data_IF_802854918924
#
_entry.id   IF_802854918924
#
_cell.length_a   1.000
_cell.length_b   1.000
_cell.length_c   1.000
_cell.angle_alpha   90.00
_cell.angle_beta   90.00
_cell.angle_gamma   90.00
#
_symmetry.space_group_name_H-M   'P 1'
#
loop_
_entity.id
_entity.type
_entity.pdbx_description
1 polymer ?
#
# COMPACT_ATOMS: atom_id res chain seq x y z
N UNK A 1 -9.56 -15.82 -14.66
CA UNK A 1 -10.27 -15.06 -13.38
C UNK A 1 -9.22 -14.43 -12.48
N UNK A 2 -8.91 -13.84 -12.00
CA UNK A 2 -8.16 -13.86 -10.67
C UNK A 2 -8.27 -14.34 -9.44
N UNK A 3 -7.33 -14.73 -8.70
CA UNK A 3 -7.68 -15.76 -7.73
C UNK A 3 -7.82 -14.78 -6.66
N UNK A 4 -8.98 -14.89 -5.64
CA UNK A 4 -9.60 -13.98 -4.31
C UNK A 4 -9.26 -14.93 -3.07
N UNK A 5 -8.57 -13.69 -2.31
CA UNK A 5 -8.71 -14.30 -1.39
C UNK A 5 -9.54 -14.22 -0.23
N UNK A 6 -10.51 -15.05 0.56
CA UNK A 6 -11.51 -14.97 1.39
C UNK A 6 -10.90 -13.72 3.07
N UNK A 7 -11.48 -12.81 3.11
CA UNK A 7 -11.31 -11.65 4.05
C UNK A 7 -11.21 -12.64 5.36
N UNK A 8 -12.65 -13.45 6.08
CA UNK A 8 -13.07 -13.91 6.73
C UNK A 8 -11.81 -14.85 7.35
N UNK A 9 -11.57 -15.79 6.12
CA UNK A 9 -10.52 -16.65 6.43
C UNK A 9 -9.36 -16.43 6.98
N UNK A 10 -8.41 -15.43 6.20
CA UNK A 10 -7.82 -14.24 7.17
C UNK A 10 -8.03 -14.03 8.32
N UNK A 11 -9.10 -13.40 8.23
CA UNK A 11 -9.38 -12.97 9.83
C UNK A 11 -9.21 -14.05 11.08
N UNK A 12 -10.16 -15.25 10.73
CA UNK A 12 -9.36 -16.01 11.78
C UNK A 12 -8.69 -16.74 11.77
N UNK A 13 -7.45 -16.89 10.80
CA UNK A 13 -6.29 -16.99 11.63
C UNK A 13 -5.35 -15.72 12.02
N UNK A 14 -5.89 -14.67 11.77
CA UNK A 14 -5.20 -13.58 12.77
C UNK A 14 -5.18 -13.38 13.68
N UNK A 15 -6.83 -13.80 14.36
CA UNK A 15 -7.29 -14.22 15.94
C UNK A 15 -6.79 -15.13 16.39
N UNK A 16 -6.02 -16.32 16.17
CA UNK A 16 -5.23 -16.86 16.22
C UNK A 16 -4.32 -16.89 16.49
N UNK A 17 -3.63 -16.55 15.73
CA UNK A 17 -2.18 -16.06 15.75
C UNK A 17 -1.97 -14.86 17.03
N UNK A 18 -2.95 -14.20 16.67
CA UNK A 18 -2.69 -12.95 18.29
C UNK A 18 -2.96 -13.43 19.35
N UNK A 19 -4.01 -14.56 19.32
CA UNK A 19 -4.46 -15.41 20.85
C UNK A 19 -2.97 -16.67 21.07
N UNK A 20 -2.03 -16.81 20.20
CA UNK A 20 -0.50 -17.02 20.28
C UNK A 20 0.21 -16.66 20.61
N UNK A 21 0.19 -15.11 20.10
CA UNK A 21 0.95 -14.53 20.41
C UNK A 21 1.13 -13.28 21.62
N UNK A 22 -0.26 -13.88 22.21
CA UNK A 22 -0.50 -12.81 23.80
C UNK A 22 0.26 -14.16 24.77
N UNK A 23 0.31 -15.37 23.92
CA UNK A 23 0.67 -16.42 24.83
C UNK A 23 1.97 -16.32 25.38
N UNK A 24 2.80 -15.71 24.28
CA UNK A 24 4.35 -16.30 24.12
C UNK A 24 5.12 -14.96 24.77
N UNK A 25 4.77 -14.06 24.43
CA UNK A 25 4.72 -12.65 24.59
C UNK A 25 4.61 -11.58 25.90
N UNK A 26 5.52 -12.08 26.92
CA UNK A 26 5.32 -10.95 27.73
C UNK A 26 5.67 -9.59 28.16
N UNK A 27 6.05 -8.92 26.87
CA UNK A 27 6.62 -7.89 26.41
C UNK A 27 5.53 -6.96 25.52
N UNK A 28 4.82 -6.60 25.97
CA UNK A 28 3.44 -5.22 25.34
C UNK A 28 5.27 -4.08 25.31
N UNK A 29 5.79 -4.20 23.94
CA UNK A 29 6.82 -3.02 23.56
C UNK A 29 5.25 -1.76 23.35
N UNK A 30 5.43 -0.67 23.32
CA UNK A 30 4.90 0.90 23.08
C UNK A 30 5.16 0.80 21.36
N UNK A 31 4.17 -0.32 20.44
CA UNK A 31 4.11 -0.27 19.03
C UNK A 31 2.88 0.64 18.87
N UNK A 32 2.90 1.72 18.10
CA UNK A 32 1.56 2.64 17.85
C UNK A 32 0.56 0.99 17.37
N UNK A 33 -0.32 1.49 17.83
CA UNK A 33 -1.44 0.51 17.55
C UNK A 33 -2.11 0.29 16.29
N UNK A 34 -1.23 -0.95 15.64
CA UNK A 34 -1.00 -0.69 14.27
C UNK A 34 -2.78 -1.15 14.43
N UNK A 35 -3.61 -1.07 13.06
CA UNK A 35 -5.51 -1.36 13.20
C UNK A 35 -5.58 -2.39 12.88
N UNK A 36 -6.53 -3.43 12.88
CA UNK A 36 -6.92 -4.37 12.65
C UNK A 36 -6.76 -4.58 10.81
N UNK A 37 -7.09 -3.45 10.73
CA UNK A 37 -7.59 -3.76 9.04
C UNK A 37 -6.28 -3.50 8.18
N UNK A 38 -4.74 -2.63 8.70
CA UNK A 38 -3.31 -3.01 8.49
C UNK A 38 -2.91 -4.02 8.42
N UNK A 39 -3.46 -4.80 9.83
CA UNK A 39 -2.89 -5.99 10.05
C UNK A 39 -3.27 -7.02 9.32
N UNK A 40 -4.57 -6.71 8.98
CA UNK A 40 -4.95 -8.20 7.70
C UNK A 40 -4.51 -7.61 6.56
N UNK A 41 -4.74 -6.33 6.40
CA UNK A 41 -3.96 -5.76 4.70
C UNK A 41 -2.53 -6.69 5.12
N UNK A 42 -1.83 -6.03 5.66
CA UNK A 42 -0.07 -6.86 5.95
C UNK A 42 -0.16 -7.99 5.42
N UNK A 43 -1.02 -9.10 6.48
CA UNK A 43 -0.89 -10.41 6.57
C UNK A 43 -1.42 -11.20 5.12
N UNK A 44 -2.36 -10.53 4.67
CA UNK A 44 -2.92 -11.03 3.26
C UNK A 44 -2.11 -10.45 2.22
N UNK A 45 -1.23 -9.36 2.37
CA UNK A 45 -0.31 -9.01 0.92
C UNK A 45 -1.33 -8.80 -0.24
N UNK A 46 -2.62 -8.41 -0.68
CA UNK A 46 -2.98 -7.98 -1.36
C UNK A 46 -2.71 -7.33 -2.47
N UNK A 47 -2.58 -7.39 -4.02
CA UNK A 47 -2.60 -6.09 -4.43
C UNK A 47 -3.61 -4.83 -4.86
N UNK A 48 -4.69 -5.85 -5.05
CA UNK A 48 -6.21 -4.82 -5.08
C UNK A 48 -6.68 -5.70 -4.10
N UNK A 49 -7.50 -4.40 -3.14
CA UNK A 49 -8.88 -4.66 -2.12
C UNK A 49 -10.25 -4.37 -3.10
N UNK A 50 -11.32 -5.54 -3.12
CA UNK A 50 -12.28 -5.09 -3.70
C UNK A 50 -13.28 -4.79 -2.41
N UNK A 51 -14.12 -3.41 -3.17
CA UNK A 51 -15.27 -3.26 -1.77
C UNK A 51 -16.13 -3.18 -2.75
N UNK A 52 -17.58 -3.59 -2.06
CA UNK A 52 -19.18 -3.76 -2.72
C UNK A 52 -19.72 -3.31 -1.81
N UNK A 53 -20.38 -2.07 -2.00
CA UNK A 53 -21.40 -1.58 -1.43
C UNK A 53 -22.89 -1.45 -1.97
N UNK A 54 -24.04 -1.80 -1.49
CA UNK A 54 -25.45 -2.39 -2.13
C UNK A 54 -26.58 -1.64 -1.32
N UNK A 55 -27.65 -1.47 -1.49
CA UNK A 55 -28.94 -0.97 -1.50
C UNK A 55 -29.90 -1.84 -1.94
N UNK A 56 -31.05 -2.40 -1.40
CA UNK A 56 -32.24 -2.70 -1.87
C UNK A 56 -33.18 -1.50 -2.00
N UNK A 57 -33.76 -1.46 -3.21
CA UNK A 57 -34.65 -0.60 -3.41
C UNK A 57 -35.99 -1.13 -3.77
N UNK A 58 -37.39 -0.73 -3.04
CA UNK A 58 -38.57 -1.22 -2.92
C UNK A 58 -39.62 -0.22 -3.76
N UNK A 59 -39.99 -0.83 -4.26
CA UNK A 59 -41.16 0.24 -5.17
C UNK A 59 -42.23 -1.06 -4.94
N UNK A 60 -43.04 -1.49 -4.16
CA UNK A 60 -44.32 -1.64 -4.10
C UNK A 60 -43.75 -3.34 -3.87
N UNK A 61 -44.55 -4.20 -4.57
CA UNK A 61 -43.81 -5.79 -4.64
C UNK A 61 -42.45 -5.91 -5.77
N UNK A 62 -41.82 -4.58 -6.39
CA UNK A 62 -40.96 -4.79 -6.87
C UNK A 62 -39.48 -4.58 -6.26
N UNK A 63 -38.20 -5.40 -5.90
CA UNK A 63 -37.45 -5.01 -5.68
C UNK A 63 -36.24 -5.05 -6.88
N UNK A 64 -35.18 -3.92 -6.55
CA UNK A 64 -34.40 -3.84 -6.99
C UNK A 64 -32.60 -3.45 -6.43
N UNK A 65 -31.37 -3.65 -7.10
CA UNK A 65 -30.46 -3.34 -6.38
C UNK A 65 -29.65 -2.27 -6.73
N UNK A 66 -29.15 -0.90 -5.82
CA UNK A 66 -28.49 -0.56 -6.51
C UNK A 66 -27.10 -0.97 -5.56
N UNK A 67 -25.32 -0.71 -6.73
CA UNK A 67 -24.41 -1.25 -5.90
C UNK A 67 -23.31 0.04 -6.42
N UNK A 68 -22.28 -0.05 -5.59
CA UNK A 68 -21.05 0.39 -6.14
C UNK A 68 -19.85 -0.60 -5.87
N UNK A 69 -19.08 -0.76 -6.45
CA UNK A 69 -18.28 -1.68 -6.48
C UNK A 69 -16.87 -1.32 -6.79
N UNK A 70 -15.77 -1.07 -5.95
CA UNK A 70 -14.57 -0.27 -6.16
C UNK A 70 -13.45 -1.05 -6.03
N UNK A 71 -12.38 -0.94 -7.25
CA UNK A 71 -11.16 -1.98 -6.75
C UNK A 71 -9.88 -0.79 -6.42
N UNK A 72 -9.61 -0.96 -5.20
CA UNK A 72 -8.49 -0.38 -4.74
C UNK A 72 -6.81 -0.81 -5.05
N UNK A 73 -6.31 0.10 -5.16
CA UNK A 73 -4.55 -0.54 -5.28
C UNK A 73 -4.39 -0.47 -3.39
N UNK A 74 -4.12 -1.75 -3.01
CA UNK A 74 -3.73 -1.72 -1.59
C UNK A 74 -2.32 -1.39 -0.97
N UNK A 75 -1.62 -0.74 -1.87
CA UNK A 75 -0.33 0.28 -2.00
C UNK A 75 -0.67 1.57 -2.10
N UNK A 76 -0.72 2.18 -2.71
CA UNK A 76 -1.37 3.27 -2.98
C UNK A 76 -2.86 3.97 -1.93
N UNK A 77 -3.70 3.24 -2.57
CA UNK A 77 -5.03 3.43 -1.12
C UNK A 77 -5.62 4.14 -2.90
N UNK A 78 -5.64 3.88 -4.25
CA UNK A 78 -5.85 4.45 -5.08
C UNK A 78 -6.62 3.84 -5.67
N UNK A 79 -8.17 4.60 -6.06
CA UNK A 79 -9.02 3.63 -6.70
C UNK A 79 -8.79 3.50 -7.96
N UNK A 80 -8.88 2.01 -8.62
CA UNK A 80 -8.20 1.41 -9.87
C UNK A 80 -9.32 1.56 -11.32
N UNK A 81 -10.05 0.58 -10.45
CA UNK A 81 -11.63 0.34 -10.97
C UNK A 81 -12.59 0.47 -10.02
N UNK A 82 -13.89 0.72 -10.71
CA UNK A 82 -15.17 1.10 -10.31
C UNK A 82 -16.43 0.85 -11.21
N UNK A 83 -17.53 0.48 -10.65
CA UNK A 83 -18.76 0.34 -11.40
C UNK A 83 -19.98 0.66 -10.61
N UNK A 84 -20.96 1.18 -11.11
CA UNK A 84 -21.83 1.57 -9.87
C UNK A 84 -23.34 1.29 -11.10
N UNK A 85 -24.33 0.83 -10.35
CA UNK A 85 -25.28 1.33 -11.16
C UNK A 85 -26.39 0.80 -10.40
N UNK A 86 -27.90 0.39 -11.13
CA UNK A 86 -28.62 0.06 -10.31
C UNK A 86 -29.75 -1.01 -11.27
N UNK A 87 -30.01 -2.24 -10.75
CA UNK A 87 -29.79 -3.28 -11.77
C UNK A 87 -31.69 -2.98 -12.05
N UNK A 88 -32.35 -4.50 -12.87
CA UNK A 88 -33.44 -4.26 -13.30
C UNK A 88 -34.14 -4.73 -12.16
N UNK A 89 -35.30 -3.93 -11.71
CA UNK A 89 -36.24 -4.41 -10.67
C UNK A 89 -36.72 -5.92 -11.32
N UNK A 90 -37.21 -6.61 -10.14
CA UNK A 90 -37.92 -7.81 -10.03
C UNK A 90 -38.70 -8.19 -9.33
N UNK A 91 -39.50 -9.00 -9.69
CA UNK A 91 -41.50 -9.16 -8.89
C UNK A 91 -40.99 -10.29 -7.52
N UNK A 92 -40.05 -11.32 -8.24
CA UNK A 92 -40.03 -12.57 -7.33
C UNK A 92 -38.30 -13.29 -7.73
N UNK A 93 -37.36 -12.37 -7.93
CA UNK A 93 -35.99 -13.14 -7.78
C UNK A 93 -35.48 -12.68 -6.48
N UNK A 94 -34.91 -13.33 -5.53
CA UNK A 94 -34.04 -13.20 -4.84
C UNK A 94 -33.13 -12.45 -4.67
N UNK A 95 -32.59 -11.72 -3.87
CA UNK A 95 -31.19 -10.46 -3.72
C UNK A 95 -30.48 -10.85 -3.96
N UNK A 96 -29.52 -12.04 -4.06
CA UNK A 96 -28.58 -12.45 -4.30
C UNK A 96 -28.54 -12.32 -6.10
N UNK A 97 -29.31 -12.97 -6.56
CA UNK A 97 -29.92 -13.31 -8.23
C UNK A 97 -29.68 -11.39 -8.60
N UNK A 98 -30.74 -10.21 -8.08
CA UNK A 98 -30.50 -9.04 -8.56
C UNK A 98 -29.36 -8.18 -8.65
N UNK A 99 -28.59 -8.65 -7.12
CA UNK A 99 -26.87 -8.50 -6.97
C UNK A 99 -25.99 -8.82 -8.60
N UNK A 100 -26.36 -9.89 -8.64
CA UNK A 100 -25.23 -10.74 -9.48
C UNK A 100 -25.91 -9.51 -10.99
N UNK A 101 -26.61 -10.06 -11.14
CA UNK A 101 -27.41 -9.24 -12.48
C UNK A 101 -27.04 -7.93 -13.07
N UNK A 102 -27.41 -7.02 -11.91
CA UNK A 102 -26.91 -5.95 -11.92
C UNK A 102 -25.48 -5.58 -12.02
N UNK A 103 -24.56 -6.00 -11.56
CA UNK A 103 -23.30 -5.98 -11.58
C UNK A 103 -22.83 -6.41 -12.86
N UNK A 104 -23.23 -7.18 -13.21
CA UNK A 104 -22.99 -8.07 -15.06
C UNK A 104 -22.53 -7.03 -15.71
N UNK A 105 -24.07 -6.31 -15.48
CA UNK A 105 -23.92 -4.84 -16.65
C UNK A 105 -22.78 -4.55 -17.06
N UNK A 106 -22.07 -4.01 -16.07
CA UNK A 106 -20.72 -3.13 -15.84
C UNK A 106 -19.66 -4.14 -15.56
N UNK A 107 -19.20 -5.33 -15.58
CA UNK A 107 -18.02 -5.54 -15.48
C UNK A 107 -16.72 -5.80 -16.26
N UNK A 108 -17.49 -5.47 -18.22
CA UNK A 108 -16.21 -5.48 -18.90
C UNK A 108 -15.98 -4.18 -18.73
N UNK A 109 -16.24 -3.21 -18.59
CA UNK A 109 -15.41 -1.94 -18.25
C UNK A 109 -14.53 -1.64 -16.99
N UNK A 110 -15.25 -2.70 -16.07
CA UNK A 110 -14.36 -2.59 -14.63
C UNK A 110 -13.01 -3.62 -14.62
N UNK A 111 -13.17 -4.96 -15.57
CA UNK A 111 -12.17 -5.11 -15.95
C UNK A 111 -11.28 -5.01 -16.45
N UNK A 112 -11.90 -4.02 -17.77
CA UNK A 112 -10.27 -3.35 -18.63
C UNK A 112 -9.74 -2.52 -18.24
N UNK A 113 -10.70 -1.08 -17.11
CA UNK A 113 -9.77 -0.67 -16.13
C UNK A 113 -8.78 -1.66 -15.02
N UNK A 114 -8.67 -2.63 -14.41
CA UNK A 114 -8.28 -3.55 -13.45
C UNK A 114 -6.98 -4.17 -14.39
N UNK A 115 -7.33 -4.36 -15.72
CA UNK A 115 -6.38 -4.74 -16.49
C UNK A 115 -5.37 -3.86 -16.63
N UNK A 116 -5.94 -2.80 -17.06
CA UNK A 116 -4.84 -1.28 -17.67
C UNK A 116 -4.02 -0.62 -16.32
N UNK A 117 -4.80 -1.31 -14.78
CA UNK A 117 -3.28 -0.85 -14.06
C UNK A 117 -2.38 -1.87 -13.49
N UNK A 118 -3.05 -3.00 -14.00
CA UNK A 118 -1.97 -4.43 -13.54
C UNK A 118 -0.65 -3.79 -15.04
N UNK A 119 -1.12 -4.06 -16.15
CA UNK A 119 -0.35 -3.43 -17.04
C UNK A 119 0.89 -1.72 -16.69
N UNK A 120 0.03 -0.86 -16.11
CA UNK A 120 0.72 0.13 -15.81
C UNK A 120 1.63 -0.48 -14.86
N UNK A 121 1.36 -1.20 -13.65
CA UNK A 121 2.31 -1.59 -12.60
C UNK A 121 3.93 -2.37 -13.56
N UNK A 122 2.93 -3.32 -13.76
CA UNK A 122 4.16 -4.06 -14.65
C UNK A 122 5.27 -3.25 -15.50
N UNK A 123 4.47 -2.31 -15.91
CA UNK A 123 5.87 -1.54 -17.13
C UNK A 123 6.52 -0.21 -16.17
N UNK A 124 5.59 0.45 -15.26
CA UNK A 124 6.16 1.14 -14.57
C UNK A 124 6.35 1.04 -12.77
N UNK A 125 6.55 -0.08 -12.43
CA UNK A 125 6.05 -0.72 -11.43
C UNK A 125 5.52 -0.35 -10.04
N UNK A 126 5.35 -0.34 -9.19
CA UNK A 126 4.95 -0.26 -8.11
C UNK A 126 4.81 0.55 -7.59
N UNK A 127 3.40 1.79 -7.18
CA UNK A 127 3.55 2.71 -6.62
C UNK A 127 3.69 2.63 -4.98
N UNK A 128 4.56 3.79 -3.92
CA UNK A 128 4.57 3.44 -2.62
C UNK A 128 5.06 4.83 -2.47
N UNK A 129 4.80 4.82 -0.96
CA UNK A 129 5.13 6.68 0.08
C UNK A 129 6.34 6.20 0.68
N UNK A 130 7.64 6.77 1.06
CA UNK A 130 8.41 7.32 1.47
C UNK A 130 8.43 8.56 2.40
N UNK A 131 8.35 8.20 3.97
CA UNK A 131 8.63 9.61 4.43
C UNK A 131 10.07 9.25 5.29
N UNK A 132 10.76 9.88 5.19
CA UNK A 132 12.33 10.07 5.81
C UNK A 132 11.87 11.27 7.11
N UNK A 133 12.31 11.22 8.28
CA UNK A 133 12.51 11.96 9.28
C UNK A 133 14.58 11.80 10.02
N UNK A 134 14.68 13.32 10.38
CA UNK A 134 15.78 12.76 11.12
C UNK A 134 15.40 12.51 12.60
N UNK A 135 16.21 11.70 13.54
CA UNK A 135 15.81 11.59 14.78
C UNK A 135 17.32 12.86 15.91
N UNK A 136 16.72 13.80 16.11
CA UNK A 136 17.47 14.64 16.93
C UNK A 136 17.79 13.76 18.20
N UNK A 137 19.52 13.59 17.79
CA UNK A 137 20.50 12.68 18.73
C UNK A 137 21.39 13.64 19.17
N UNK A 138 20.92 15.13 18.80
CA UNK A 138 22.20 16.33 19.07
C UNK A 138 23.73 16.05 18.31
N UNK A 139 23.45 14.97 17.12
CA UNK A 139 24.95 15.33 15.79
C UNK A 139 24.15 16.16 14.72
N UNK A 140 23.32 16.98 15.00
CA UNK A 140 23.54 17.96 14.02
C UNK A 140 23.08 17.81 12.70
N UNK A 141 22.81 16.33 12.67
CA UNK A 141 22.41 15.39 11.07
C UNK A 141 21.01 16.44 11.02
N UNK A 142 20.97 16.73 9.71
CA UNK A 142 20.00 16.86 8.68
C UNK A 142 20.01 16.62 7.49
N UNK A 143 18.71 17.47 6.47
CA UNK A 143 18.40 16.86 5.58
C UNK A 143 19.75 17.91 4.82
N UNK A 144 19.64 18.90 4.66
CA UNK A 144 20.71 20.11 4.06
C UNK A 144 22.34 19.98 4.16
N UNK A 145 22.29 18.94 5.49
CA UNK A 145 23.95 18.74 5.23
C UNK A 145 24.67 18.13 3.96
N UNK A 146 25.85 19.09 3.74
CA UNK A 146 26.94 18.99 3.16
C UNK A 146 27.28 17.23 3.22
N UNK A 147 27.47 16.53 2.17
CA UNK A 147 28.29 15.03 2.11
C UNK A 147 28.94 15.32 0.70
N UNK A 148 30.16 15.72 0.64
CA UNK A 148 31.01 15.63 -0.77
C UNK A 148 30.52 17.13 -1.53
N UNK A 149 29.97 17.17 -2.47
CA UNK A 149 29.43 18.24 -3.34
C UNK A 149 28.23 18.20 -3.14
N UNK A 150 27.06 17.44 -2.67
CA UNK A 150 25.38 17.61 -2.46
C UNK A 150 25.19 17.19 -0.90
N UNK A 151 23.95 18.11 -0.76
CA UNK A 151 23.50 18.09 0.13
C UNK A 151 22.86 16.52 0.33
N UNK A 152 22.17 16.17 1.92
CA UNK A 152 21.71 14.75 2.09
C UNK A 152 20.50 14.64 1.19
N UNK A 153 19.80 15.68 1.05
CA UNK A 153 18.56 15.47 0.38
C UNK A 153 18.53 15.37 -1.10
N UNK A 154 19.31 15.69 -1.56
CA UNK A 154 19.79 15.54 -3.34
C UNK A 154 20.66 13.87 -3.34
N UNK A 155 21.37 13.84 -2.47
CA UNK A 155 22.08 12.68 -2.37
C UNK A 155 20.84 11.41 -2.22
N UNK A 156 19.78 11.23 -1.55
CA UNK A 156 18.53 10.40 -1.75
C UNK A 156 17.79 10.91 -2.65
N UNK A 157 17.55 12.01 -3.40
CA UNK A 157 16.79 11.88 -4.38
C UNK A 157 17.99 11.43 -5.82
N UNK A 158 18.84 11.59 -5.89
CA UNK A 158 19.72 10.75 -6.60
C UNK A 158 19.91 8.71 -6.55
N UNK A 159 19.80 8.35 -5.24
CA UNK A 159 19.25 7.05 -5.01
C UNK A 159 18.11 6.98 -5.53
N UNK A 160 17.05 7.23 -5.30
CA UNK A 160 15.44 7.09 -5.99
C UNK A 160 16.02 7.22 -7.13
N UNK A 161 16.45 7.96 -8.01
CA UNK A 161 16.61 8.20 -9.36
C UNK A 161 17.07 6.99 -9.55
N UNK A 162 18.30 6.41 -9.54
CA UNK A 162 18.93 5.37 -9.92
C UNK A 162 18.18 3.64 -8.95
N UNK A 163 17.39 4.04 -8.59
CA UNK A 163 16.45 2.52 -7.97
C UNK A 163 15.08 2.60 -8.29
N UNK A 164 14.56 3.73 -8.73
CA UNK A 164 13.03 3.68 -9.03
C UNK A 164 12.83 2.81 -10.68
N UNK A 165 11.92 2.80 -10.94
CA UNK A 165 11.61 2.49 -12.35
C UNK A 165 11.35 3.33 -13.35
N UNK A 166 11.77 3.63 -14.11
CA UNK A 166 11.90 4.84 -15.19
C UNK A 166 12.27 6.23 -14.28
N UNK A 167 13.08 6.10 -13.30
CA UNK A 167 13.68 7.48 -12.58
C UNK A 167 12.31 7.91 -11.92
N UNK A 168 11.19 7.46 -11.83
CA UNK A 168 9.67 8.09 -11.85
C UNK A 168 9.91 7.97 -9.62
N UNK A 169 9.75 9.18 -9.53
CA UNK A 169 9.46 9.63 -7.67
C UNK A 169 8.98 10.81 -7.75
N UNK A 170 7.85 11.56 -6.74
CA UNK A 170 7.23 12.78 -6.79
C UNK A 170 7.88 13.35 -4.99
N UNK A 171 8.89 14.26 -4.98
CA UNK A 171 9.39 14.79 -3.85
C UNK A 171 8.03 15.95 -3.61
N UNK A 172 7.14 15.46 -2.79
CA UNK A 172 5.52 16.01 -1.83
C UNK A 172 5.85 17.13 -1.07
N UNK A 173 6.89 16.72 -0.22
CA UNK A 173 7.21 18.12 0.84
C UNK A 173 8.89 17.59 1.55
N UNK A 174 9.71 19.00 1.90
CA UNK A 174 10.62 18.53 2.26
C UNK A 174 11.18 19.82 3.28
N UNK A 175 11.79 19.65 4.35
CA UNK A 175 12.17 20.35 5.42
C UNK A 175 13.89 19.88 5.74
N UNK A 176 14.39 20.94 6.34
CA UNK A 176 15.81 20.15 6.70
C UNK A 176 15.57 18.94 8.04
N UNK A 177 14.25 18.47 8.66
CA UNK A 177 13.99 17.53 9.36
C UNK A 177 13.43 16.43 8.59
N UNK A 178 12.04 16.31 7.63
CA UNK A 178 11.04 15.80 7.33
C UNK A 178 11.40 16.19 5.53
N UNK A 179 11.41 14.64 5.13
CA UNK A 179 11.23 14.53 3.40
C UNK A 179 10.13 14.00 3.34
N UNK A 180 9.25 14.04 2.72
CA UNK A 180 7.84 13.20 2.22
C UNK A 180 7.91 12.80 0.32
N UNK A 181 8.18 11.75 0.18
CA UNK A 181 8.24 10.68 -1.43
C UNK A 181 6.83 10.08 -1.44
N UNK A 182 6.04 10.40 -2.52
CA UNK A 182 5.06 10.12 -3.18
C UNK A 182 5.23 9.51 -4.40
N UNK A 183 3.83 8.63 -5.17
CA UNK A 183 4.51 7.91 -6.13
C UNK A 183 5.55 7.40 -6.92
N UNK A 184 6.64 6.80 -5.44
CA UNK A 184 7.72 6.40 -5.77
C UNK A 184 7.63 4.98 -6.60
N UNK A 185 8.06 5.04 -7.65
CA UNK A 185 7.80 3.53 -8.18
C UNK A 185 8.72 2.58 -8.37
N UNK A 186 8.50 1.55 -7.48
CA UNK A 186 9.56 0.36 -7.08
C UNK A 186 9.51 -0.58 -8.03
N UNK A 187 10.41 -1.31 -8.52
CA UNK A 187 9.75 -2.77 -9.17
C UNK A 187 9.38 -3.60 -8.22
N UNK A 188 9.00 -4.66 -8.98
CA UNK A 188 8.37 -5.48 -8.57
C UNK A 188 8.68 -6.65 -7.76
N UNK A 189 9.88 -7.02 -8.51
CA UNK A 189 11.05 -8.19 -8.37
C UNK A 189 12.10 -7.90 -7.87
N UNK A 190 12.75 -8.11 -6.96
CA UNK A 190 14.67 -7.60 -7.09
C UNK A 190 15.18 -8.73 -8.43
N UNK A 191 16.49 -7.86 -8.12
CA UNK A 191 17.37 -8.91 -9.21
C UNK A 191 17.37 -10.62 -9.06
N UNK A 192 17.01 -11.26 -8.09
CA UNK A 192 16.69 -12.48 -7.18
C UNK A 192 15.92 -13.40 -8.12
N UNK A 193 14.47 -12.62 -8.22
CA UNK A 193 13.67 -12.91 -9.17
C UNK A 193 11.91 -13.07 -7.57
N UNK A 194 12.49 -12.49 -6.35
CA UNK A 194 11.97 -12.38 -5.42
C UNK A 194 10.97 -10.55 -5.07
N UNK A 195 9.96 -11.25 -4.88
CA UNK A 195 9.18 -9.94 -4.58
C UNK A 195 9.52 -8.28 -3.80
N UNK A 196 9.30 -7.69 -4.49
CA UNK A 196 10.00 -6.52 -4.07
C UNK A 196 8.83 -5.90 -3.29
N UNK A 197 9.07 -5.38 -1.61
CA UNK A 197 7.66 -5.08 -1.11
C UNK A 197 8.37 -3.40 -0.66
N UNK A 198 7.24 -2.13 0.07
CA UNK A 198 7.79 -0.99 0.65
C UNK A 198 9.12 -1.23 1.03
N UNK A 199 8.92 -2.16 2.43
CA UNK A 199 9.79 -2.30 3.63
C UNK A 199 11.14 -2.81 2.83
N UNK A 200 11.20 -3.74 1.98
CA UNK A 200 12.76 -3.88 1.37
C UNK A 200 13.22 -3.14 0.85
N UNK A 201 12.60 -2.52 -0.24
CA UNK A 201 12.77 -0.77 -0.97
C UNK A 201 13.78 -0.19 0.09
N UNK A 202 12.90 0.32 0.98
CA UNK A 202 13.19 0.88 2.49
C UNK A 202 14.70 1.09 2.99
N UNK A 203 14.64 -0.81 2.85
CA UNK A 203 15.96 -1.35 3.66
C UNK A 203 17.01 -0.81 2.85
N UNK A 204 17.03 -1.00 1.21
CA UNK A 204 18.20 -1.53 0.33
C UNK A 204 18.64 0.33 0.44
N UNK A 205 17.94 1.34 1.14
CA UNK A 205 18.41 2.73 0.85
C UNK A 205 18.78 2.70 2.15
N UNK A 206 18.44 2.38 3.08
CA UNK A 206 18.87 2.26 5.27
C UNK A 206 20.62 1.69 4.78
N UNK A 207 20.44 0.62 4.06
CA UNK A 207 22.23 -0.06 3.69
C UNK A 207 22.64 1.17 3.06
N UNK A 208 22.43 1.40 1.94
CA UNK A 208 23.22 2.71 1.46
C UNK A 208 23.88 3.55 2.17
N UNK A 209 22.81 4.11 3.28
CA UNK A 209 23.12 5.49 3.66
C UNK A 209 24.20 5.27 5.02
N UNK A 210 23.70 3.65 5.59
CA UNK A 210 24.85 2.96 6.39
C UNK A 210 25.98 2.98 6.40
N UNK A 211 26.50 2.18 4.92
CA UNK A 211 27.46 2.56 4.53
C UNK A 211 28.51 3.58 4.11
N UNK A 212 30.02 3.79 4.13
CA UNK A 212 30.78 5.05 3.46
C UNK A 212 30.64 5.34 2.43
N UNK A 213 30.24 6.72 2.42
CA UNK A 213 31.04 7.87 3.17
C UNK A 213 30.25 7.83 3.94
N UNK A 214 28.70 7.91 3.91
CA UNK A 214 27.86 8.45 5.11
C UNK A 214 27.75 8.07 6.11
N UNK A 215 27.45 6.93 6.47
CA UNK A 215 28.06 6.22 7.67
C UNK A 215 26.79 6.66 8.57
N UNK A 216 25.71 6.85 8.05
CA UNK A 216 24.00 7.49 8.64
C UNK A 216 23.32 5.81 9.00
N UNK A 217 22.84 5.44 10.52
CA UNK A 217 22.32 4.81 10.41
C UNK A 217 20.78 4.96 10.79
N UNK A 218 19.95 4.17 9.81
CA UNK A 218 18.39 4.54 9.73
C UNK A 218 17.54 3.24 10.17
N UNK A 219 16.66 3.45 10.87
CA UNK A 219 15.28 2.46 11.52
C UNK A 219 14.62 2.98 10.14
N UNK A 220 14.02 1.97 10.03
CA UNK A 220 13.05 1.48 8.39
C UNK A 220 11.86 1.10 9.57
N UNK A 221 10.41 2.15 9.72
CA UNK A 221 9.40 1.75 10.15
C UNK A 221 8.12 1.20 9.18
N UNK A 222 7.72 0.16 8.95
CA UNK A 222 6.47 -0.45 8.31
C UNK A 222 5.20 0.31 8.78
N UNK A 223 4.19 1.18 7.60
CA UNK A 223 3.27 2.12 8.08
C UNK A 223 2.31 1.38 7.49
N UNK A 224 2.35 -0.09 7.03
CA UNK A 224 1.38 -0.57 6.05
C UNK A 224 2.01 -0.98 4.83
N UNK A 225 1.43 -1.16 3.52
CA UNK A 225 1.71 -1.86 2.28
C UNK A 225 2.92 -1.54 1.70
N UNK A 226 2.03 0.17 1.73
CA UNK A 226 2.87 0.85 0.37
C UNK A 226 3.41 1.67 1.11
N UNK A 227 3.59 2.03 2.85
CA UNK A 227 4.22 3.00 2.80
C UNK A 227 5.26 2.70 4.16
N UNK A 228 6.33 3.26 3.84
CA UNK A 228 7.32 3.09 5.01
C UNK A 228 7.90 4.24 5.44
N UNK A 229 8.34 4.51 6.87
CA UNK A 229 9.00 5.88 7.56
C UNK A 229 10.64 5.33 7.78
N UNK A 230 11.77 5.72 7.19
CA UNK A 230 13.05 5.57 7.16
C UNK A 230 13.05 7.12 8.56
N UNK A 231 13.99 6.40 9.82
CA UNK A 231 13.88 7.68 10.32
C UNK A 231 15.77 7.54 10.64
N UNK A 232 16.33 8.53 10.58
CA UNK A 232 17.91 9.09 10.09
C UNK A 232 19.03 9.22 11.17
N UNK A 233 19.75 8.92 11.45
CA UNK A 233 20.38 8.81 12.91
C UNK A 233 19.81 8.45 13.91
N UNK A 234 18.77 7.39 13.89
CA UNK A 234 18.21 6.11 14.94
C UNK A 234 18.69 5.08 14.39
N UNK A 235 19.04 4.09 15.79
CA UNK A 235 19.78 2.51 15.49
C UNK A 235 18.84 1.60 15.55
#
# INVERSE_FOLDING_TARGET
GFPLKDLQQTLKTLNNDAAEDALLTSKAGNSVAESHLDRLRRRAKPDIIMEIDWTENKMGPKSSITYNLRALDAYSDKQVAGAEGTGKGSFSAELPVLLEEAVQDHMDEFCERLQSHFEDMMQNGREISLVMKVFDNGSGLDFEKEYGDYELNEVIDNWLSDNCVNHRFNKSDGTETTLIYDQVRIPLYKENGQAMDTYSFARNMARFFKAAPYNIPIKTVNKGLGKCELIFGEK
#
